data_IF_019527709613
#
_entry.id   IF_019527709613
#
_cell.length_a   1.000
_cell.length_b   1.000
_cell.length_c   1.000
_cell.angle_alpha   90.00
_cell.angle_beta   90.00
_cell.angle_gamma   90.00
#
_symmetry.space_group_name_H-M   'P 1'
#
loop_
_entity.id
_entity.type
_entity.pdbx_description
1 polymer ?
#
# COMPACT_ATOMS: atom_id res chain seq x y z
N UNK A 1 12.34 24.91 3.89
CA UNK A 1 11.91 23.25 3.33
C UNK A 1 13.28 22.85 3.89
N UNK A 2 14.67 22.91 2.47
CA UNK A 2 15.48 22.16 3.11
C UNK A 2 16.10 22.04 4.52
N UNK A 3 16.22 22.81 5.59
CA UNK A 3 16.51 22.60 6.54
C UNK A 3 15.54 21.55 7.42
N UNK A 4 14.57 22.04 7.06
CA UNK A 4 13.25 21.13 8.13
C UNK A 4 13.03 19.57 7.89
N UNK A 5 13.45 19.61 6.08
CA UNK A 5 13.97 18.11 5.96
C UNK A 5 15.64 17.24 6.70
N UNK A 6 16.36 18.19 6.66
CA UNK A 6 17.50 17.47 7.43
C UNK A 6 17.19 17.17 9.06
N UNK A 7 16.32 17.96 9.51
CA UNK A 7 15.95 17.89 11.17
C UNK A 7 14.59 16.39 11.21
N UNK A 8 14.96 15.73 10.12
CA UNK A 8 13.55 14.44 9.81
C UNK A 8 12.46 15.11 9.58
N UNK A 9 11.83 16.02 9.80
CA UNK A 9 10.72 16.44 9.28
C UNK A 9 10.31 16.42 8.00
N UNK A 10 8.81 16.02 7.53
CA UNK A 10 8.17 16.69 6.64
C UNK A 10 7.28 17.93 6.31
N UNK A 11 7.50 18.06 4.92
CA UNK A 11 7.38 19.76 4.46
C UNK A 11 6.62 19.36 3.56
N UNK A 12 4.89 20.09 3.76
CA UNK A 12 4.50 20.70 2.80
C UNK A 12 4.28 21.62 2.03
N UNK A 13 4.36 21.41 0.47
CA UNK A 13 4.13 22.65 -0.19
C UNK A 13 3.00 22.92 -0.94
N UNK A 14 2.38 23.63 -0.53
CA UNK A 14 0.56 24.47 -1.15
C UNK A 14 0.34 24.22 -2.33
N UNK A 15 -0.29 23.39 -3.15
CA UNK A 15 -0.20 22.97 -4.82
C UNK A 15 1.10 22.00 -5.37
N UNK A 16 1.93 21.75 -4.30
CA UNK A 16 2.72 20.71 -5.46
C UNK A 16 2.67 19.27 -4.51
N UNK A 17 3.01 19.50 -3.08
CA UNK A 17 3.01 17.98 -2.23
C UNK A 17 3.70 18.30 -1.19
N UNK A 18 4.48 16.67 -0.53
CA UNK A 18 5.01 16.44 0.61
C UNK A 18 6.14 16.19 0.58
N UNK A 19 7.06 16.72 0.95
CA UNK A 19 8.46 16.28 1.08
C UNK A 19 8.50 15.24 2.01
N UNK A 20 9.36 14.12 2.15
CA UNK A 20 9.48 13.26 3.48
C UNK A 20 10.66 13.06 3.67
N UNK A 21 11.27 12.66 4.97
CA UNK A 21 12.60 12.20 5.21
C UNK A 21 12.73 10.70 4.58
N UNK A 22 13.87 10.48 3.88
CA UNK A 22 14.37 8.98 3.11
C UNK A 22 15.55 8.58 3.48
N UNK A 23 15.22 7.50 4.37
CA UNK A 23 16.91 7.03 4.66
C UNK A 23 17.70 6.84 3.90
N UNK A 24 17.68 6.57 2.55
CA UNK A 24 18.44 6.20 1.93
C UNK A 24 18.80 7.55 0.79
N UNK A 25 17.55 8.00 0.20
CA UNK A 25 17.75 9.54 -0.38
C UNK A 25 17.86 10.60 -0.17
N UNK A 26 17.82 10.78 1.53
CA UNK A 26 17.49 12.02 2.31
C UNK A 26 16.35 12.17 2.25
N UNK A 27 15.60 12.29 0.78
CA UNK A 27 14.41 12.74 1.16
C UNK A 27 13.68 12.49 -0.23
N UNK A 28 12.42 11.81 0.18
CA UNK A 28 11.42 11.79 -0.96
C UNK A 28 10.02 12.63 -1.32
N UNK A 29 9.66 13.33 -2.26
CA UNK A 29 8.92 14.07 -2.86
C UNK A 29 7.43 13.05 -3.24
N UNK A 30 6.53 13.15 -2.22
CA UNK A 30 4.99 12.92 -2.65
C UNK A 30 4.36 14.09 -3.46
N UNK A 31 4.00 13.90 -4.70
CA UNK A 31 3.02 15.07 -5.54
C UNK A 31 1.55 14.86 -5.08
N UNK A 32 0.93 16.11 -4.81
CA UNK A 32 -0.41 16.34 -4.21
C UNK A 32 -1.07 15.45 -5.73
N UNK A 33 -2.35 14.79 -5.24
CA UNK A 33 -2.77 13.55 -6.05
C UNK A 33 -2.16 12.69 -6.73
N UNK A 34 -1.14 12.07 -6.17
CA UNK A 34 -0.92 10.96 -6.19
C UNK A 34 -1.61 9.83 -5.73
N UNK A 35 -1.96 8.30 -6.22
CA UNK A 35 -2.67 7.64 -5.42
C UNK A 35 -2.14 6.68 -4.07
N UNK A 36 -2.27 6.95 -3.01
CA UNK A 36 -1.67 6.56 -2.28
C UNK A 36 -1.98 4.68 -1.83
N UNK A 37 -1.08 3.98 -1.77
CA UNK A 37 -1.05 2.57 -1.75
C UNK A 37 -0.61 2.12 -0.31
N UNK A 38 -1.51 1.00 0.43
CA UNK A 38 -0.73 0.58 1.78
C UNK A 38 -0.57 -0.74 1.75
N UNK A 39 1.11 -0.80 1.61
CA UNK A 39 1.57 -2.46 1.25
C UNK A 39 1.58 -3.29 3.05
N UNK A 40 0.36 -3.91 2.97
CA UNK A 40 0.55 -4.86 4.16
C UNK A 40 1.27 -6.22 3.88
N UNK A 41 2.27 -6.99 4.94
CA UNK A 41 3.45 -8.09 4.49
C UNK A 41 3.21 -8.40 6.01
N UNK A 42 4.31 -9.76 5.83
CA UNK A 42 4.95 -10.39 7.05
C UNK A 42 6.47 -10.03 6.74
N UNK A 43 7.19 -9.79 8.15
CA UNK A 43 8.40 -9.47 8.17
C UNK A 43 9.20 -10.36 6.89
N UNK A 44 9.06 -11.57 7.27
CA UNK A 44 9.87 -12.48 6.24
C UNK A 44 9.66 -12.16 4.70
N UNK A 45 8.87 -11.43 4.38
CA UNK A 45 8.55 -11.19 2.85
C UNK A 45 9.41 -9.35 3.08
N UNK A 46 9.48 -8.68 3.29
CA UNK A 46 10.22 -7.61 3.17
C UNK A 46 10.93 -7.41 1.84
N UNK A 47 11.91 -8.18 1.56
CA UNK A 47 12.63 -7.82 0.47
C UNK A 47 11.49 -7.91 -0.54
N UNK A 48 10.44 -8.46 -1.01
CA UNK A 48 9.25 -8.61 -2.14
C UNK A 48 8.34 -7.50 -2.13
N UNK A 49 7.98 -7.17 -0.79
CA UNK A 49 7.53 -6.07 -0.54
C UNK A 49 7.84 -4.55 -1.24
N UNK A 50 9.50 -4.51 -0.70
CA UNK A 50 10.09 -3.59 -1.14
C UNK A 50 10.67 -3.49 -2.66
N UNK A 51 10.61 -4.47 -3.36
CA UNK A 51 10.71 -5.06 -4.78
C UNK A 51 8.81 -4.10 -5.30
N UNK A 52 8.15 -4.74 -4.68
CA UNK A 52 6.83 -4.15 -5.17
C UNK A 52 6.38 -2.73 -4.95
N UNK A 53 7.02 -2.29 -3.47
CA UNK A 53 7.00 -0.28 -3.58
C UNK A 53 7.32 0.00 -4.31
N UNK A 54 8.75 -0.39 -5.09
CA UNK A 54 10.14 0.72 -5.77
C UNK A 54 8.74 0.66 -6.95
N UNK A 55 8.14 -0.93 -7.75
CA UNK A 55 7.58 -0.91 -9.05
C UNK A 55 6.73 0.33 -9.11
N UNK A 56 5.96 0.07 -7.62
CA UNK A 56 4.49 1.03 -7.15
C UNK A 56 4.82 2.60 -7.59
N UNK A 57 5.86 2.96 -6.60
CA UNK A 57 6.75 4.52 -7.19
C UNK A 57 6.94 4.58 -8.68
N UNK A 58 7.46 3.79 -8.98
CA UNK A 58 8.09 4.04 -10.45
C UNK A 58 6.71 4.31 -11.22
N UNK A 59 5.57 3.28 -11.13
CA UNK A 59 4.30 3.51 -11.87
C UNK A 59 3.49 5.02 -10.93
N UNK A 60 4.08 6.09 -10.36
CA UNK A 60 3.59 7.03 -10.36
C UNK A 60 2.66 7.04 -8.85
N UNK A 61 2.52 6.11 -8.01
CA UNK A 61 1.71 5.87 -6.63
C UNK A 61 2.38 6.17 -6.10
N UNK A 62 1.95 6.78 -4.84
CA UNK A 62 2.50 6.48 -3.69
C UNK A 62 2.46 5.69 -2.38
N UNK A 63 3.33 4.61 -2.68
CA UNK A 63 2.88 3.38 -1.46
C UNK A 63 3.68 3.69 -0.45
N UNK A 64 3.00 3.29 1.07
CA UNK A 64 3.18 3.21 2.47
C UNK A 64 3.53 1.39 2.60
N UNK A 65 4.40 1.50 3.68
CA UNK A 65 4.66 0.41 3.98
C UNK A 65 5.68 0.66 5.71
N UNK A 66 4.87 0.33 6.72
CA UNK A 66 5.60 0.63 8.41
C UNK A 66 6.78 0.80 8.36
N UNK A 67 7.55 -0.11 7.76
CA UNK A 67 9.63 -0.02 8.48
C UNK A 67 9.69 1.01 7.59
N UNK A 68 9.45 1.91 6.55
CA UNK A 68 9.50 2.96 5.84
C UNK A 68 9.09 4.29 6.39
N UNK A 69 8.28 4.49 7.07
CA UNK A 69 6.94 5.65 7.28
C UNK A 69 6.92 5.81 8.96
N UNK A 70 7.24 4.90 10.16
CA UNK A 70 7.16 4.86 11.40
C UNK A 70 8.50 5.20 12.10
N UNK A 71 7.94 6.51 13.24
CA UNK A 71 9.26 7.28 13.28
C UNK A 71 8.73 6.75 15.09
N UNK A 72 10.14 6.35 15.62
CA UNK A 72 10.15 6.45 17.03
C UNK A 72 9.31 7.18 17.97
N UNK A 73 8.69 6.63 18.80
CA UNK A 73 7.62 7.23 19.63
C UNK A 73 6.59 7.50 19.38
N UNK A 74 6.35 7.19 18.28
CA UNK A 74 4.96 6.87 17.48
C UNK A 74 3.53 5.79 17.90
N UNK A 75 2.55 6.35 17.96
CA UNK A 75 1.59 5.12 18.30
C UNK A 75 1.48 4.48 17.12
N UNK A 76 2.08 3.44 16.74
CA UNK A 76 2.23 2.35 15.65
C UNK A 76 0.97 1.99 15.27
N UNK A 77 0.16 1.08 16.25
CA UNK A 77 -0.90 1.11 15.88
C UNK A 77 -2.34 2.23 15.19
N UNK A 78 -2.37 3.35 16.06
CA UNK A 78 -3.04 4.69 15.38
C UNK A 78 -2.46 4.99 14.17
N UNK A 79 -1.32 5.08 13.76
CA UNK A 79 -0.56 5.26 12.47
C UNK A 79 -0.83 4.17 10.90
N UNK A 80 -0.65 2.82 12.08
CA UNK A 80 -1.00 1.93 10.53
C UNK A 80 -2.56 2.00 10.51
N UNK A 81 -3.76 2.34 11.30
CA UNK A 81 -4.92 2.36 10.50
C UNK A 81 -4.49 3.93 10.15
N UNK A 82 -4.45 4.92 10.57
CA UNK A 82 -4.59 6.00 9.63
C UNK A 82 -3.77 5.84 8.04
N UNK A 83 -3.23 5.52 8.13
CA UNK A 83 -2.01 4.89 6.89
C UNK A 83 -3.21 4.33 5.91
N UNK A 84 -3.32 3.34 6.35
CA UNK A 84 -5.09 2.80 5.86
C UNK A 84 -6.47 3.43 5.40
N UNK A 85 -6.48 4.12 6.29
CA UNK A 85 -8.03 4.41 6.34
C UNK A 85 -7.69 6.26 4.86
N UNK A 86 -6.52 6.26 4.95
CA UNK A 86 -5.68 7.70 4.12
C UNK A 86 -5.64 6.94 2.73
N UNK A 87 -5.88 5.26 2.84
CA UNK A 87 -5.41 4.93 0.92
C UNK A 87 -6.31 5.11 0.26
N UNK A 88 -5.96 5.17 -1.17
CA UNK A 88 -6.59 4.63 -1.84
C UNK A 88 -7.08 3.22 -2.34
N UNK A 89 -5.70 2.33 -2.21
CA UNK A 89 -5.71 1.09 -2.40
C UNK A 89 -5.16 0.38 -1.47
N UNK A 90 -5.40 -1.05 -0.87
CA UNK A 90 -4.52 -1.14 -0.11
C UNK A 90 -4.27 -2.95 -0.71
N UNK A 91 -2.89 -3.22 -0.69
CA UNK A 91 -2.44 -4.32 -1.02
C UNK A 91 -1.81 -5.36 0.13
N UNK A 92 -2.77 -6.36 -0.12
CA UNK A 92 -2.45 -7.66 0.64
C UNK A 92 -1.38 -8.67 0.20
N UNK A 93 0.11 -8.61 0.97
CA UNK A 93 1.11 -9.88 0.27
C UNK A 93 0.45 -10.75 1.13
N UNK A 94 0.17 -11.75 0.34
CA UNK A 94 0.21 -13.55 0.82
C UNK A 94 1.63 -14.05 0.51
N UNK A 95 1.95 -14.99 1.47
CA UNK A 95 3.03 -15.82 1.13
C UNK A 95 2.70 -17.60 2.14
N UNK A 96 3.56 -18.15 1.71
CA UNK A 96 3.72 -19.34 2.67
C UNK A 96 4.49 -18.78 3.93
N UNK A 97 4.75 -17.82 4.39
CA UNK A 97 5.33 -17.07 5.55
C UNK A 97 3.92 -16.35 6.11
N UNK A 98 3.01 -16.03 5.62
CA UNK A 98 2.07 -15.18 6.28
C UNK A 98 1.06 -16.59 6.48
N UNK A 99 0.93 -17.72 6.06
CA UNK A 99 -0.12 -18.90 6.54
C UNK A 99 -0.22 -19.06 7.78
N UNK A 100 -1.26 -18.73 8.49
CA UNK A 100 -1.33 -19.02 9.89
C UNK A 100 -0.88 -17.97 10.98
N UNK A 101 0.01 -17.19 10.74
CA UNK A 101 0.59 -15.98 11.36
C UNK A 101 -0.26 -15.19 11.73
N UNK A 102 -0.25 -15.00 13.20
CA UNK A 102 -1.32 -14.02 14.30
C UNK A 102 -0.47 -12.60 14.09
N UNK A 103 -0.99 -11.72 14.70
CA UNK A 103 -0.56 -10.33 14.59
C UNK A 103 -0.32 -9.35 13.93
N UNK A 104 0.41 -8.64 13.40
CA UNK A 104 -0.02 -7.06 13.29
C UNK A 104 -0.31 -6.97 11.95
N UNK A 105 -0.04 -8.16 10.64
CA UNK A 105 -0.72 -8.46 9.37
C UNK A 105 -1.96 -8.95 9.23
N UNK A 106 -2.72 -9.62 10.24
CA UNK A 106 -3.94 -9.74 10.50
C UNK A 106 -4.89 -8.99 10.37
N UNK A 107 -4.15 -7.87 11.77
CA UNK A 107 -4.97 -6.97 12.24
C UNK A 107 -5.30 -5.87 11.03
N UNK A 108 -3.76 -5.41 10.15
CA UNK A 108 -4.03 -4.77 9.17
C UNK A 108 -5.30 -5.01 8.09
N UNK A 109 -5.17 -6.32 7.92
CA UNK A 109 -6.18 -6.77 6.70
C UNK A 109 -7.63 -6.87 7.63
N UNK A 110 -8.05 -6.89 8.82
CA UNK A 110 -9.24 -6.86 9.46
C UNK A 110 -9.24 -5.08 9.38
N UNK A 111 -8.37 -4.41 9.37
CA UNK A 111 -8.86 -3.32 9.69
C UNK A 111 -9.59 -2.38 8.21
N UNK A 112 -8.59 -3.26 7.02
CA UNK A 112 -8.93 -2.59 5.84
C UNK A 112 -10.02 -3.29 5.10
N UNK A 113 -10.12 -4.78 5.66
CA UNK A 113 -11.89 -4.90 5.50
C UNK A 113 -12.76 -3.87 5.82
N UNK A 114 -12.41 -3.51 7.35
CA UNK A 114 -13.43 -2.78 7.81
C UNK A 114 -13.73 -1.08 6.93
N UNK A 115 -12.29 -1.00 6.31
CA UNK A 115 -12.61 0.33 5.25
C UNK A 115 -13.21 0.00 4.10
N UNK A 116 -13.39 -1.14 3.56
CA UNK A 116 -13.77 -1.64 2.30
C UNK A 116 -15.24 -1.30 2.64
N UNK A 117 -15.75 -2.04 3.59
CA UNK A 117 -17.22 -2.16 3.72
C UNK A 117 -17.89 -0.20 4.00
N UNK A 118 -17.15 0.77 3.77
CA UNK A 118 -17.66 1.87 3.95
C UNK A 118 -17.06 2.42 2.44
N UNK A 119 -16.87 1.74 1.65
CA UNK A 119 -16.80 2.61 0.06
C UNK A 119 -17.09 1.64 -0.66
N UNK A 120 -17.96 2.42 -2.06
CA UNK A 120 -19.26 1.79 -2.80
C UNK A 120 -18.78 0.82 -3.34
N UNK A 121 -19.54 -0.75 -3.41
CA UNK A 121 -19.71 -1.46 -4.09
C UNK A 121 -18.95 -2.02 -5.04
N UNK A 122 -18.78 -1.08 -6.13
CA UNK A 122 -18.04 -1.35 -6.70
C UNK A 122 -17.11 -0.68 -7.38
N UNK A 123 -16.41 -0.42 -6.49
CA UNK A 123 -15.22 0.67 -5.92
C UNK A 123 -14.15 -0.61 -5.46
N UNK A 124 -12.72 -0.75 -6.12
CA UNK A 124 -11.90 -1.55 -5.60
C UNK A 124 -10.89 -1.29 -4.74
N UNK A 125 -10.57 -1.44 -3.01
CA UNK A 125 -9.94 -1.09 -2.62
C UNK A 125 -8.70 -2.13 -2.25
N UNK A 126 -9.18 -3.57 -1.96
CA UNK A 126 -8.64 -4.13 -1.35
C UNK A 126 -8.01 -5.36 -2.89
N UNK A 127 -6.73 -5.51 -2.74
CA UNK A 127 -6.07 -6.29 -3.93
C UNK A 127 -4.98 -6.99 -3.20
N UNK A 128 -5.70 -8.26 -3.02
CA UNK A 128 -4.82 -9.50 -2.19
C UNK A 128 -3.80 -9.67 -3.58
N UNK A 129 -2.45 -10.23 -3.35
CA UNK A 129 -1.44 -10.58 -3.80
C UNK A 129 -0.90 -11.77 -2.93
N UNK A 130 -0.61 -12.91 -4.31
CA UNK A 130 0.85 -13.60 -3.83
C UNK A 130 1.74 -13.76 -3.98
N UNK A 131 2.78 -14.15 -3.43
CA UNK A 131 4.53 -13.81 -3.69
C UNK A 131 4.83 -15.39 -3.76
N UNK A 132 4.01 -16.22 -3.33
CA UNK A 132 4.39 -17.59 -3.70
C UNK A 132 3.45 -18.17 -4.06
N UNK A 133 3.69 -19.66 -4.11
CA UNK A 133 2.15 -20.75 -4.38
C UNK A 133 1.89 -21.01 -2.71
N UNK A 134 1.18 -20.03 -2.02
CA UNK A 134 0.49 -20.19 -0.76
C UNK A 134 -1.11 -20.34 -1.34
N UNK A 135 -1.78 -20.46 0.04
CA UNK A 135 -3.09 -20.26 -0.03
C UNK A 135 -3.58 -19.19 0.87
N UNK A 136 -4.37 -18.52 -0.40
CA UNK A 136 -5.66 -17.02 0.55
C UNK A 136 -6.37 -17.78 1.54
N UNK A 137 -6.58 -17.05 2.39
CA UNK A 137 -7.82 -16.88 3.10
C UNK A 137 -9.26 -16.82 3.31
N UNK A 138 -9.60 -18.54 2.87
CA UNK A 138 -11.00 -18.46 2.39
C UNK A 138 -12.13 -17.46 2.16
N UNK A 139 -12.06 -16.69 3.39
CA UNK A 139 -12.57 -15.25 3.76
C UNK A 139 -12.50 -14.40 2.63
N UNK A 140 -11.27 -14.70 2.70
CA UNK A 140 -10.94 -13.21 1.35
C UNK A 140 -11.22 -13.58 -0.39
N UNK A 141 -10.81 -14.89 -0.42
CA UNK A 141 -10.53 -16.07 -1.80
C UNK A 141 -11.82 -15.97 -2.20
N UNK A 142 -13.01 -16.19 -1.35
CA UNK A 142 -14.67 -16.30 -1.67
C UNK A 142 -15.22 -14.56 -1.74
N UNK A 143 -14.44 -14.20 -1.31
CA UNK A 143 -15.68 -12.11 -1.97
C UNK A 143 -14.23 -12.03 -3.12
N UNK A 144 -12.91 -11.68 -3.07
CA UNK A 144 -11.89 -11.04 -3.89
C UNK A 144 -11.42 -11.74 -4.42
N UNK A 145 -11.24 -11.67 -6.10
CA UNK A 145 -10.23 -12.68 -6.77
C UNK A 145 -8.40 -11.79 -6.17
N UNK A 146 -7.24 -12.95 -6.20
CA UNK A 146 -5.99 -11.67 -5.86
C UNK A 146 -5.41 -12.13 -7.21
N UNK A 147 -3.92 -11.71 -7.32
CA UNK A 147 -3.39 -11.33 -8.08
C UNK A 147 -1.94 -12.36 -8.26
N UNK A 148 -1.16 -13.46 -8.69
CA UNK A 148 -0.23 -13.67 -8.62
C UNK A 148 1.05 -13.33 -9.11
N UNK A 149 2.36 -12.24 -8.06
CA UNK A 149 3.60 -11.74 -8.15
C UNK A 149 4.20 -13.37 -9.19
N UNK A 150 3.72 -14.46 -8.75
CA UNK A 150 4.88 -15.62 -9.57
C UNK A 150 4.39 -16.51 -10.63
N UNK A 151 4.66 -16.95 -11.32
CA UNK A 151 6.16 -17.05 -11.67
C UNK A 151 6.62 -16.06 -12.17
N UNK A 152 5.97 -15.06 -12.76
CA UNK A 152 6.16 -14.11 -13.48
C UNK A 152 5.76 -12.42 -13.19
N UNK A 153 6.92 -11.84 -12.40
CA UNK A 153 6.69 -10.83 -11.37
C UNK A 153 6.03 -10.18 -12.03
N UNK A 154 6.87 -9.28 -13.37
CA UNK A 154 6.64 -7.97 -14.11
C UNK A 154 5.18 -8.44 -14.65
N UNK A 155 4.75 -9.38 -15.17
CA UNK A 155 3.37 -9.71 -15.46
C UNK A 155 2.41 -9.01 -14.10
N UNK A 156 2.50 -9.79 -13.23
CA UNK A 156 1.48 -9.71 -11.90
C UNK A 156 1.74 -8.38 -11.43
N UNK A 157 2.74 -7.37 -11.40
CA UNK A 157 2.69 -5.93 -11.36
C UNK A 157 2.40 -5.18 -12.43
N UNK A 158 1.80 -5.57 -13.84
CA UNK A 158 0.78 -5.11 -14.82
C UNK A 158 -0.42 -5.21 -14.63
N UNK A 159 -0.68 -6.37 -14.00
CA UNK A 159 -1.90 -6.41 -13.81
C UNK A 159 -2.41 -5.66 -12.23
N UNK A 160 -1.76 -5.63 -11.62
CA UNK A 160 -2.02 -4.35 -10.51
C UNK A 160 -2.37 -2.86 -10.57
N UNK A 161 -1.32 -2.77 -11.48
CA UNK A 161 -1.32 -1.04 -12.31
C UNK A 161 -2.27 -1.26 -13.05
N UNK A 162 -2.70 -2.04 -13.87
CA UNK A 162 -4.00 -2.17 -14.19
C UNK A 162 -5.07 -1.83 -14.32
N UNK A 163 -5.44 -2.82 -13.15
CA UNK A 163 -6.55 -2.61 -11.96
C UNK A 163 -6.89 -1.55 -11.41
N UNK A 164 -5.96 -0.64 -11.09
CA UNK A 164 -5.76 0.60 -10.05
C UNK A 164 -6.32 1.57 -11.33
N UNK A 165 -5.48 1.61 -12.40
CA UNK A 165 -5.61 2.79 -13.36
C UNK A 165 -7.33 2.72 -13.91
N UNK A 166 -7.62 1.76 -13.74
CA UNK A 166 -9.36 1.57 -14.52
C UNK A 166 -9.93 2.31 -13.29
N UNK A 167 -9.92 2.20 -12.07
CA UNK A 167 -10.61 2.64 -10.59
C UNK A 167 -10.46 3.89 -11.04
N UNK A 168 -9.24 4.28 -11.07
CA UNK A 168 -8.90 5.64 -10.89
C UNK A 168 -9.40 6.32 -12.00
N UNK A 169 -9.63 5.94 -13.20
CA UNK A 169 -9.93 6.50 -14.86
C UNK A 169 -11.07 6.31 -14.37
N UNK A 170 -12.17 5.23 -14.06
CA UNK A 170 -13.60 5.46 -13.35
C UNK A 170 -14.27 5.93 -11.86
N UNK A 171 -12.97 6.69 -11.01
CA UNK A 171 -13.68 8.50 -10.26
C UNK A 171 -13.33 9.11 -11.07
N UNK A 172 -12.37 9.64 -11.84
CA UNK A 172 -12.15 10.77 -12.27
C UNK A 172 -14.10 11.52 -13.57
N UNK A 173 -13.88 10.11 -14.38
CA UNK A 173 -15.44 10.02 -15.13
C UNK A 173 -16.50 10.19 -14.43
N UNK A 174 -17.05 9.59 -13.19
CA UNK A 174 -18.15 9.88 -12.48
C UNK A 174 -18.16 10.68 -11.59
N UNK A 175 -16.42 12.35 -11.72
CA UNK A 175 -16.44 13.14 -10.79
C UNK A 175 -16.91 14.77 -12.05
N UNK A 176 -16.95 14.13 -13.38
CA UNK A 176 -17.41 14.96 -14.66
C UNK A 176 -18.86 14.88 -14.74
#
# INVERSE_FOLDING_TARGET
>A
VRRSILEGKSVEIDGLGVFMPDAERGFRFHALGQPQVFLAYVVEDALAAERLYQDLGDAGFSPWMDRKKLLPGQNWPRAIENAIGASDFFIACFSSHSAGKRGGFQAEIHYALDCARRIPLDEIFIIPVRLDNCAVPARIQSEIQYIDLFPDWRRGVRRILSVMQRQLDGRRAART
#
